data_IF_469189047263
#
_entry.id   IF_469189047263
#
_cell.length_a   1.000
_cell.length_b   1.000
_cell.length_c   1.000
_cell.angle_alpha   90.00
_cell.angle_beta   90.00
_cell.angle_gamma   90.00
#
_symmetry.space_group_name_H-M   'P 1'
#
loop_
_entity.id
_entity.type
_entity.pdbx_description
1 polymer ?
#
# COMPACT_ATOMS: atom_id res chain seq x y z
N UNK A 1 40.93 14.88 -1.67
CA UNK A 1 39.57 13.65 -1.87
C UNK A 1 39.49 13.09 -0.25
N UNK A 2 39.17 13.70 0.20
CA UNK A 2 38.32 13.53 1.39
C UNK A 2 36.74 14.65 1.17
N UNK A 3 37.07 15.96 0.88
CA UNK A 3 35.75 16.71 1.31
C UNK A 3 35.09 16.12 0.04
N UNK A 4 34.92 15.54 -1.14
CA UNK A 4 34.63 15.25 -2.08
C UNK A 4 33.32 14.06 -1.56
N UNK A 5 33.86 12.99 -0.82
CA UNK A 5 33.58 11.79 -0.04
C UNK A 5 32.19 12.47 1.03
N UNK A 6 32.57 13.36 1.59
CA UNK A 6 31.30 14.02 2.79
C UNK A 6 30.55 14.71 2.00
N UNK A 7 30.39 15.38 0.52
CA UNK A 7 29.57 15.91 -0.19
C UNK A 7 29.14 14.87 -0.87
N UNK A 8 29.39 13.61 -1.55
CA UNK A 8 28.30 12.46 -2.24
C UNK A 8 27.51 11.34 -0.89
N UNK A 9 28.22 11.54 0.27
CA UNK A 9 27.15 11.46 1.19
C UNK A 9 26.30 11.65 1.41
N UNK A 10 26.22 13.20 1.72
CA UNK A 10 25.57 14.52 1.98
C UNK A 10 24.40 14.34 0.72
N UNK A 11 24.40 14.22 -0.21
CA UNK A 11 23.43 14.13 -1.20
C UNK A 11 22.50 12.84 -1.40
N UNK A 12 23.59 11.75 -0.69
CA UNK A 12 22.61 10.57 -0.78
C UNK A 12 21.66 10.30 0.41
N UNK A 13 21.98 10.90 1.50
CA UNK A 13 21.09 11.11 2.74
C UNK A 13 20.34 11.99 2.15
N UNK A 14 20.01 13.41 1.34
CA UNK A 14 19.23 13.76 1.01
C UNK A 14 18.56 13.60 -0.01
N UNK A 15 18.82 12.56 -1.47
CA UNK A 15 17.99 11.60 -2.18
C UNK A 15 17.37 10.54 -1.59
N UNK A 16 17.55 10.56 -0.99
CA UNK A 16 16.98 9.19 0.47
C UNK A 16 15.83 9.46 1.15
N UNK A 17 16.19 10.97 1.79
CA UNK A 17 14.73 11.73 2.75
C UNK A 17 14.08 12.34 1.54
N UNK A 18 14.31 12.75 0.58
CA UNK A 18 12.99 13.19 -0.12
C UNK A 18 12.18 12.32 -1.14
N UNK A 19 12.62 11.18 -1.47
CA UNK A 19 12.25 9.76 -1.88
C UNK A 19 11.40 8.99 -0.93
N UNK A 20 11.45 9.23 0.17
CA UNK A 20 10.88 8.61 1.60
C UNK A 20 9.21 9.49 1.96
N UNK A 21 9.58 10.83 1.48
CA UNK A 21 8.38 11.74 1.57
C UNK A 21 7.07 11.62 0.72
N UNK A 22 7.97 11.09 -0.68
CA UNK A 22 6.93 10.51 -1.72
C UNK A 22 6.10 9.45 -1.56
N UNK A 23 7.10 8.45 -0.85
CA UNK A 23 6.24 7.43 -0.84
C UNK A 23 5.23 7.35 0.13
N UNK A 24 5.00 8.61 0.88
CA UNK A 24 4.04 8.65 2.26
C UNK A 24 2.82 9.15 1.49
N UNK A 25 2.90 9.94 0.76
CA UNK A 25 1.69 10.72 -0.20
C UNK A 25 0.94 9.72 -0.85
N UNK A 26 1.75 8.87 -1.79
CA UNK A 26 0.68 7.81 -2.52
C UNK A 26 0.23 6.80 -1.93
N UNK A 27 1.14 6.45 -0.87
CA UNK A 27 0.15 5.71 0.55
C UNK A 27 -1.15 5.96 0.86
N UNK A 28 -0.69 7.28 1.42
CA UNK A 28 -2.33 8.02 1.85
C UNK A 28 -3.79 8.24 0.93
N UNK A 29 -3.10 8.08 -0.34
CA UNK A 29 -4.38 8.52 -1.54
C UNK A 29 -4.89 7.01 -1.65
N UNK A 30 -3.46 5.96 -1.97
CA UNK A 30 -4.09 4.47 -2.04
C UNK A 30 -5.23 3.75 -0.88
N UNK A 31 -4.65 4.13 0.50
CA UNK A 31 -5.21 3.88 1.54
C UNK A 31 -7.20 4.68 1.68
N UNK A 32 -7.10 5.82 1.06
CA UNK A 32 -8.05 7.03 1.00
C UNK A 32 -9.05 5.98 -0.22
N UNK A 33 -8.75 5.84 -1.06
CA UNK A 33 -9.47 4.86 -2.75
C UNK A 33 -9.75 3.84 -1.58
N UNK A 34 -9.36 2.70 -1.10
CA UNK A 34 -10.16 1.27 -0.17
C UNK A 34 -10.34 1.78 0.21
N UNK A 35 -10.90 2.75 1.57
CA UNK A 35 -11.65 2.89 2.39
C UNK A 35 -12.80 3.48 1.47
N UNK A 36 -12.71 4.21 0.56
CA UNK A 36 -13.95 4.88 -0.30
C UNK A 36 -14.49 3.68 -0.65
N UNK A 37 -13.93 2.45 -1.29
CA UNK A 37 -14.86 1.50 -2.11
C UNK A 37 -15.53 0.71 -1.16
N UNK A 38 -14.99 0.21 -0.11
CA UNK A 38 -15.54 -0.43 0.65
C UNK A 38 -16.44 0.04 1.86
N UNK A 39 -16.30 1.64 2.02
CA UNK A 39 -17.34 2.37 3.30
C UNK A 39 -18.33 3.44 1.81
N UNK A 40 -18.09 3.58 1.51
CA UNK A 40 -18.50 4.81 0.63
C UNK A 40 -19.28 4.93 -0.49
N UNK A 41 -18.36 3.94 -1.01
CA UNK A 41 -19.29 3.80 -2.63
C UNK A 41 -20.66 3.22 -2.59
N UNK A 42 -21.32 2.17 -1.87
CA UNK A 42 -22.72 1.95 -1.38
C UNK A 42 -23.38 3.30 -1.68
N UNK A 43 -23.32 4.28 -1.28
CA UNK A 43 -24.38 5.11 -1.74
C UNK A 43 -23.87 6.53 -1.90
N UNK A 44 -22.33 6.70 -2.53
CA UNK A 44 -21.70 7.77 -3.16
C UNK A 44 -21.16 7.40 -4.45
N UNK A 45 -21.12 7.57 -5.58
CA UNK A 45 -20.87 7.39 -6.54
C UNK A 45 -19.28 8.00 -6.90
N UNK A 46 -18.68 7.78 -7.29
CA UNK A 46 -16.96 8.19 -7.90
C UNK A 46 -16.90 9.67 -8.20
N UNK A 47 -16.07 10.25 -7.29
CA UNK A 47 -16.19 11.80 -7.44
C UNK A 47 -16.79 12.74 -8.91
N UNK A 48 -17.07 13.39 -9.33
CA UNK A 48 -17.64 13.70 -10.32
C UNK A 48 -18.59 12.51 -11.26
N UNK A 49 -19.07 11.79 -10.60
CA UNK A 49 -20.21 10.36 -11.25
C UNK A 49 -21.55 11.05 -10.92
N UNK A 50 -21.76 12.23 -10.28
CA UNK A 50 -23.14 12.95 -9.91
C UNK A 50 -23.73 12.27 -8.75
N UNK A 51 -25.15 12.59 -8.60
CA UNK A 51 -25.96 12.12 -6.87
C UNK A 51 -26.21 10.81 -7.51
N UNK A 52 -26.17 9.80 -5.99
CA UNK A 52 -26.90 8.62 -5.87
C UNK A 52 -27.77 8.17 -4.96
N UNK A 53 -27.50 7.64 -4.16
CA UNK A 53 -28.83 7.41 -3.20
C UNK A 53 -27.78 8.59 -2.24
N UNK A 54 -26.79 8.73 -2.02
CA UNK A 54 -25.79 10.15 -1.55
C UNK A 54 -25.33 11.11 -2.64
N UNK A 55 -24.95 12.91 -2.08
CA UNK A 55 -24.60 13.54 -3.15
C UNK A 55 -23.66 13.17 -3.99
N UNK A 56 -23.11 13.96 -5.22
CA UNK A 56 -21.57 13.85 -5.13
C UNK A 56 -20.40 14.44 -4.29
N UNK A 57 -19.57 13.56 -4.40
CA UNK A 57 -18.65 14.13 -3.38
C UNK A 57 -17.32 15.31 -4.23
N UNK A 58 -17.53 14.91 -5.81
CA UNK A 58 -16.01 15.95 -6.17
C UNK A 58 -16.30 17.81 -5.54
N UNK A 59 -15.04 18.01 -4.89
CA UNK A 59 -15.68 19.42 -4.58
C UNK A 59 -16.27 19.13 -2.84
N UNK A 60 -16.35 17.94 -2.31
CA UNK A 60 -17.00 18.03 -1.39
C UNK A 60 -17.09 19.44 -0.34
N UNK A 61 -15.71 20.40 0.18
CA UNK A 61 -15.71 20.77 0.92
C UNK A 61 -15.97 22.67 0.29
N UNK A 62 -16.29 22.55 -0.97
CA UNK A 62 -16.55 23.85 -1.79
C UNK A 62 -18.24 23.97 -1.62
N UNK A 63 -18.83 22.85 -1.14
CA UNK A 63 -20.63 22.53 -1.02
C UNK A 63 -21.30 23.91 -0.09
N UNK A 64 -22.23 24.27 -0.37
CA UNK A 64 -23.21 25.23 0.66
C UNK A 64 -23.07 24.08 2.06
N UNK A 65 -23.12 22.91 2.31
CA UNK A 65 -22.84 22.65 3.89
C UNK A 65 -21.50 22.78 4.60
N UNK A 66 -20.61 23.05 3.77
CA UNK A 66 -18.53 23.00 4.77
C UNK A 66 -18.09 24.54 4.34
N UNK A 67 -19.05 25.18 3.09
CA UNK A 67 -17.57 26.48 2.83
C UNK A 67 -18.13 27.35 3.60
N UNK A 68 -19.18 28.33 4.79
CA UNK A 68 -19.18 28.21 5.40
C UNK A 68 -18.60 28.50 6.55
N UNK A 69 -17.99 26.86 6.89
CA UNK A 69 -17.67 26.74 8.00
C UNK A 69 -16.31 27.51 8.00
N UNK A 70 -15.70 27.44 9.70
CA UNK A 70 -14.49 27.90 10.11
C UNK A 70 -13.60 27.32 9.72
N UNK A 71 -13.37 25.83 10.02
CA UNK A 71 -12.79 25.00 9.41
C UNK A 71 -13.92 23.86 8.70
N UNK A 72 -13.63 23.71 7.41
CA UNK A 72 -14.08 23.42 6.68
C UNK A 72 -13.87 21.18 6.95
N UNK A 73 -12.34 21.68 7.39
CA UNK A 73 -12.17 20.38 7.31
C UNK A 73 -12.13 19.40 7.89
N UNK A 74 -11.85 20.22 9.41
CA UNK A 74 -12.29 19.61 11.24
C UNK A 74 -13.59 19.29 11.10
N UNK A 75 -14.78 19.74 10.23
CA UNK A 75 -16.03 20.08 10.18
C UNK A 75 -16.84 18.51 9.16
N UNK A 76 -15.74 18.70 8.15
CA UNK A 76 -16.17 17.55 7.83
C UNK A 76 -15.81 16.06 8.45
N UNK A 77 -14.37 15.90 9.12
CA UNK A 77 -14.07 15.34 9.84
C UNK A 77 -15.35 14.15 10.63
N UNK A 78 -15.30 15.60 11.61
CA UNK A 78 -16.88 15.49 12.34
C UNK A 78 -18.12 15.28 12.01
N UNK A 79 -18.18 15.12 10.57
CA UNK A 79 -19.46 14.81 10.06
C UNK A 79 -19.48 13.43 9.16
N UNK A 80 -18.65 12.73 9.19
CA UNK A 80 -18.22 12.19 8.38
C UNK A 80 -18.09 10.95 9.54
N UNK A 81 -17.72 10.87 10.43
CA UNK A 81 -17.86 10.07 11.69
C UNK A 81 -19.32 10.23 12.81
N UNK A 82 -20.08 11.91 12.44
CA UNK A 82 -21.21 11.54 13.08
C UNK A 82 -22.50 12.69 12.08
N UNK A 83 -22.80 11.90 11.47
CA UNK A 83 -23.37 13.10 10.66
C UNK A 83 -24.70 13.72 10.75
N UNK A 84 -25.17 13.43 12.37
CA UNK A 84 -26.12 14.34 13.41
C UNK A 84 -25.51 15.41 13.55
N UNK A 85 -23.76 15.73 13.62
CA UNK A 85 -23.86 17.44 13.84
C UNK A 85 -24.25 18.40 12.97
N UNK A 86 -24.60 17.78 11.54
CA UNK A 86 -25.17 18.35 10.60
C UNK A 86 -26.64 18.64 10.39
N UNK A 87 -27.21 17.69 11.40
CA UNK A 87 -28.85 17.17 11.06
C UNK A 87 -28.86 16.42 10.19
N UNK A 88 -27.73 15.56 9.61
CA UNK A 88 -28.27 14.51 8.33
C UNK A 88 -28.24 12.94 9.16
N UNK A 89 -29.42 12.26 9.04
CA UNK A 89 -29.98 11.09 9.53
C UNK A 89 -29.94 10.05 8.22
N UNK A 90 -29.64 10.25 7.11
CA UNK A 90 -29.58 9.30 5.59
C UNK A 90 -28.21 8.83 5.77
N UNK A 91 -26.81 9.60 6.40
CA UNK A 91 -26.19 8.60 6.14
C UNK A 91 -25.80 8.27 7.38
N UNK A 92 -25.28 7.20 7.70
CA UNK A 92 -25.12 6.32 8.84
C UNK A 92 -23.58 6.63 9.38
N UNK A 93 -23.20 7.23 10.83
CA UNK A 93 -21.96 7.38 11.42
C UNK A 93 -20.66 6.05 10.74
N UNK A 94 -19.94 6.86 10.28
CA UNK A 94 -18.59 6.07 10.15
C UNK A 94 -17.35 5.93 11.26
N UNK A 95 -17.05 4.93 11.32
CA UNK A 95 -16.35 3.60 12.39
C UNK A 95 -14.70 4.49 11.65
N UNK A 96 -14.37 5.72 11.73
CA UNK A 96 -13.05 5.93 10.76
C UNK A 96 -12.40 6.84 11.66
N UNK A 97 -11.26 7.02 11.85
CA UNK A 97 -10.37 7.69 12.78
C UNK A 97 -10.13 8.83 11.61
N UNK A 98 -9.68 10.43 12.10
CA UNK A 98 -9.33 11.71 11.55
C UNK A 98 -8.24 11.70 10.41
N UNK A 99 -6.93 10.36 10.54
CA UNK A 99 -6.87 10.11 9.27
C UNK A 99 -7.13 9.53 8.22
N UNK A 100 -7.83 8.83 8.77
CA UNK A 100 -8.49 7.76 7.64
C UNK A 100 -9.63 8.50 6.75
N UNK A 101 -9.68 9.66 7.58
CA UNK A 101 -11.22 10.42 6.44
C UNK A 101 -10.22 11.80 6.48
N UNK A 102 -9.21 11.95 6.31
CA UNK A 102 -8.37 12.82 5.63
C UNK A 102 -7.71 11.91 4.39
N UNK A 103 -7.49 10.85 4.39
CA UNK A 103 -6.67 9.98 3.40
C UNK A 103 -8.32 9.75 2.61
N UNK A 104 -9.33 9.48 2.59
CA UNK A 104 -10.57 9.79 1.86
C UNK A 104 -10.63 10.91 1.60
N UNK A 105 -10.55 12.07 1.80
CA UNK A 105 -10.37 13.14 1.79
C UNK A 105 -9.89 13.74 0.26
N UNK A 106 -8.74 13.21 0.69
CA UNK A 106 -7.47 13.24 -0.40
C UNK A 106 -7.59 12.72 -1.67
N UNK A 107 -8.36 11.54 -1.31
CA UNK A 107 -8.68 10.79 -2.69
C UNK A 107 -9.39 11.65 -3.68
N UNK A 108 -10.76 11.78 -2.97
CA UNK A 108 -11.63 12.46 -3.55
C UNK A 108 -11.21 13.41 -4.49
N UNK A 109 -10.48 14.72 -3.78
CA UNK A 109 -9.63 15.37 -4.27
C UNK A 109 -8.94 15.51 -5.27
N UNK A 110 -7.83 14.15 -5.20
CA UNK A 110 -7.00 13.88 -6.59
C UNK A 110 -7.50 12.79 -7.55
N UNK A 111 -9.29 12.22 -7.52
CA UNK A 111 -9.57 11.61 -8.57
C UNK A 111 -9.60 12.11 -9.58
N UNK A 112 -9.24 11.66 -10.88
CA UNK A 112 -9.07 12.09 -12.09
C UNK A 112 -9.95 10.74 -12.81
N UNK A 113 -11.45 10.62 -13.38
CA UNK A 113 -12.68 10.21 -13.87
C UNK A 113 -10.95 9.06 -14.78
N UNK A 114 -10.93 7.74 -14.78
CA UNK A 114 -10.02 6.77 -16.17
C UNK A 114 -11.32 7.04 -17.18
N UNK A 115 -10.43 7.79 -17.63
CA UNK A 115 -11.57 7.73 -19.61
C UNK A 115 -11.90 6.19 -20.10
N UNK A 116 -13.25 5.34 -20.12
CA UNK A 116 -13.31 4.31 -20.70
C UNK A 116 -12.25 4.18 -21.78
N UNK A 117 -11.83 3.14 -22.02
CA UNK A 117 -10.95 3.00 -23.51
C UNK A 117 -12.32 1.97 -24.30
N UNK A 118 -13.11 2.44 -25.25
CA UNK A 118 -13.15 1.92 -26.42
C UNK A 118 -12.01 1.51 -27.44
N UNK A 119 -11.24 0.85 -27.29
CA UNK A 119 -10.35 -0.35 -28.25
C UNK A 119 -9.95 0.79 -29.29
N UNK A 120 -8.82 1.36 -29.85
CA UNK A 120 -7.91 1.09 -30.54
C UNK A 120 -6.49 1.70 -31.14
N UNK A 121 -5.62 1.17 -31.04
CA UNK A 121 -4.24 1.65 -31.27
C UNK A 121 -4.06 2.75 -31.75
N UNK A 122 -3.23 3.57 -30.95
CA UNK A 122 -1.69 3.74 -30.57
C UNK A 122 -1.08 4.65 -29.34
N UNK A 123 -0.03 3.84 -28.98
CA UNK A 123 1.22 4.32 -28.05
C UNK A 123 0.75 6.00 -27.52
N UNK A 124 0.59 6.24 -26.45
CA UNK A 124 1.35 7.54 -25.92
C UNK A 124 1.74 7.32 -24.43
N UNK A 125 2.93 7.24 -24.82
CA UNK A 125 3.38 7.51 -23.23
C UNK A 125 3.23 7.62 -21.58
N UNK A 126 2.41 6.80 -21.03
CA UNK A 126 1.98 7.09 -19.43
C UNK A 126 2.91 7.30 -18.48
N UNK A 127 3.26 8.35 -18.16
CA UNK A 127 4.36 8.36 -16.65
C UNK A 127 3.86 7.72 -15.70
N UNK A 128 4.24 6.16 -15.29
CA UNK A 128 4.05 5.06 -14.69
C UNK A 128 3.83 5.45 -13.27
N UNK A 129 2.71 5.66 -12.94
CA UNK A 129 2.24 5.09 -11.31
C UNK A 129 2.15 3.51 -11.50
N UNK A 130 3.47 2.99 -10.77
CA UNK A 130 3.52 1.98 -11.10
C UNK A 130 2.64 0.94 -10.71
N UNK A 131 1.90 -0.60 -11.50
CA UNK A 131 1.05 -1.06 -11.18
C UNK A 131 1.18 -2.13 -10.42
N UNK A 132 0.49 -2.56 -9.06
CA UNK A 132 0.57 -3.42 -7.53
C UNK A 132 1.50 -4.70 -8.36
N UNK A 133 0.84 -4.93 -9.89
CA UNK A 133 2.29 -5.58 -10.35
C UNK A 133 3.72 -5.74 -10.49
N UNK A 134 3.99 -4.11 -10.78
CA UNK A 134 5.62 -3.79 -11.29
C UNK A 134 5.82 -3.25 -9.72
N UNK A 135 5.04 -2.77 -8.80
CA UNK A 135 5.57 -2.92 -7.49
C UNK A 135 6.12 -4.48 -6.39
N UNK A 136 5.33 -5.34 -6.58
CA UNK A 136 5.56 -6.87 -6.40
C UNK A 136 7.10 -7.30 -7.01
N UNK A 137 6.74 -6.75 -8.24
CA UNK A 137 8.32 -7.19 -9.33
C UNK A 137 9.43 -6.02 -8.66
N UNK A 138 9.39 -5.65 -8.15
CA UNK A 138 10.20 -4.18 -7.35
C UNK A 138 10.92 -5.06 -6.27
N UNK A 139 9.54 -5.08 -5.41
CA UNK A 139 10.40 -6.01 -4.44
C UNK A 139 10.54 -7.37 -4.17
N UNK A 140 10.41 -8.13 -5.41
CA UNK A 140 11.00 -9.24 -5.90
C UNK A 140 12.65 -9.15 -6.01
N UNK A 141 12.69 -8.11 -6.61
CA UNK A 141 13.90 -7.96 -6.93
C UNK A 141 15.13 -7.47 -6.10
N UNK A 142 14.36 -6.84 -5.14
CA UNK A 142 15.31 -6.34 -3.75
C UNK A 142 15.21 -7.69 -3.11
N UNK A 143 14.53 -8.48 -2.84
CA UNK A 143 14.76 -9.80 -1.83
C UNK A 143 15.63 -10.62 -2.55
N UNK A 144 15.74 -10.34 -4.06
CA UNK A 144 17.01 -11.32 -4.62
C UNK A 144 18.14 -11.02 -4.44
N UNK A 145 17.96 -9.46 -4.67
CA UNK A 145 19.73 -9.20 -4.43
C UNK A 145 20.25 -9.23 -2.76
N UNK A 146 19.17 -8.87 -1.92
CA UNK A 146 19.29 -9.40 -0.49
C UNK A 146 19.64 -10.61 -0.34
N UNK A 147 19.26 -11.88 -0.90
CA UNK A 147 19.72 -13.60 -0.84
C UNK A 147 20.95 -13.11 -1.11
N UNK A 148 21.70 -12.95 -2.40
CA UNK A 148 22.70 -12.68 -3.15
C UNK A 148 24.13 -12.39 -2.34
N UNK A 149 23.69 -11.15 -1.35
CA UNK A 149 24.39 -10.05 -0.84
C UNK A 149 24.04 -10.94 1.00
N UNK A 150 23.26 -11.90 1.22
CA UNK A 150 23.57 -13.03 2.34
C UNK A 150 24.72 -14.00 1.76
N UNK A 151 24.30 -14.60 1.02
CA UNK A 151 25.22 -15.61 0.38
C UNK A 151 26.22 -15.27 -0.04
N UNK A 152 27.14 -13.61 -0.30
CA UNK A 152 28.26 -13.14 -0.83
C UNK A 152 28.96 -13.07 0.96
N UNK A 153 28.31 -12.64 1.97
CA UNK A 153 28.67 -12.76 3.16
C UNK A 153 28.54 -13.94 4.01
N UNK A 154 27.69 -14.72 3.41
CA UNK A 154 28.27 -16.45 4.22
C UNK A 154 29.71 -16.94 3.66
N UNK A 155 29.85 -16.51 2.37
CA UNK A 155 31.13 -17.02 1.48
C UNK A 155 32.51 -16.59 1.83
N UNK A 156 32.33 -15.00 2.30
CA UNK A 156 33.30 -14.59 3.23
C UNK A 156 33.55 -14.89 3.85
N UNK A 157 32.82 -15.48 5.12
CA UNK A 157 32.98 -15.70 6.27
C UNK A 157 33.52 -17.37 6.20
N UNK A 158 32.96 -18.30 5.25
CA UNK A 158 33.31 -19.47 4.88
C UNK A 158 34.90 -19.68 4.57
N UNK A 159 35.55 -18.22 3.46
CA UNK A 159 36.85 -18.20 3.30
C UNK A 159 37.56 -17.48 4.31
N UNK A 160 37.22 -17.16 5.22
CA UNK A 160 38.22 -16.62 6.49
C UNK A 160 38.42 -17.85 7.50
N UNK A 161 37.38 -18.78 7.36
CA UNK A 161 36.99 -20.11 8.39
C UNK A 161 37.51 -21.18 7.54
N UNK A 162 38.76 -21.11 6.24
CA UNK A 162 39.16 -21.93 5.02
C UNK A 162 38.41 -23.04 4.71
N UNK A 163 36.90 -22.69 4.78
CA UNK A 163 35.73 -23.71 4.35
C UNK A 163 35.71 -23.56 2.81
N UNK A 164 34.98 -24.66 2.33
CA UNK A 164 34.59 -24.56 0.61
C UNK A 164 33.19 -23.84 0.37
N UNK A 165 33.49 -22.76 -0.25
CA UNK A 165 32.80 -21.45 -0.70
C UNK A 165 31.73 -22.63 -1.67
N UNK A 166 29.94 -22.40 -1.13
CA UNK A 166 29.14 -22.98 -2.19
C UNK A 166 28.51 -21.58 -2.95
N UNK A 167 28.04 -22.33 -4.16
CA UNK A 167 27.53 -21.45 -4.93
C UNK A 167 25.69 -21.24 -5.01
N UNK A 168 25.55 -19.88 -5.61
CA UNK A 168 23.83 -19.49 -4.82
C UNK A 168 22.81 -21.40 -5.03
N UNK A 169 23.14 -21.83 -5.75
CA UNK A 169 22.40 -22.70 -5.89
C UNK A 169 22.89 -23.73 -4.95
N UNK A 170 23.56 -24.07 -4.40
CA UNK A 170 24.20 -25.28 -3.68
C UNK A 170 23.95 -24.59 -2.11
N UNK A 171 23.49 -23.30 -2.08
CA UNK A 171 23.48 -22.64 -1.13
C UNK A 171 21.68 -22.77 -0.73
N UNK A 172 21.02 -22.36 -1.70
CA UNK A 172 19.70 -22.45 -1.71
C UNK A 172 19.34 -24.51 -1.23
N UNK A 173 19.95 -25.60 -2.15
CA UNK A 173 19.47 -26.57 -1.48
C UNK A 173 20.04 -27.24 -0.27
N UNK A 174 20.82 -26.61 0.19
CA UNK A 174 21.23 -27.24 1.24
C UNK A 174 20.51 -26.57 2.58
N UNK A 175 19.98 -25.51 2.50
CA UNK A 175 19.22 -24.30 3.10
C UNK A 175 17.96 -25.18 3.41
N UNK A 176 16.97 -25.54 2.10
CA UNK A 176 16.49 -26.58 1.66
C UNK A 176 16.36 -28.42 2.49
N UNK A 177 17.65 -28.72 2.29
CA UNK A 177 17.88 -30.12 3.01
C UNK A 177 17.44 -29.92 4.68
N UNK A 178 18.62 -28.98 4.92
CA UNK A 178 18.86 -28.93 6.73
C UNK A 178 17.48 -28.33 6.99
N UNK A 179 16.52 -27.54 6.49
CA UNK A 179 15.31 -26.94 6.67
C UNK A 179 14.49 -28.32 6.99
N UNK A 180 14.36 -29.07 5.50
CA UNK A 180 13.46 -29.96 6.09
C UNK A 180 14.16 -30.90 7.12
N UNK A 181 14.70 -31.11 6.81
CA UNK A 181 15.64 -32.28 8.36
C UNK A 181 15.33 -31.57 9.48
N UNK A 182 14.65 -30.39 10.15
CA UNK A 182 14.38 -29.50 11.08
C UNK A 182 13.20 -30.14 11.36
N UNK A 183 13.18 -30.82 12.17
CA UNK A 183 11.71 -31.31 12.48
C UNK A 183 10.90 -30.27 13.14
N UNK A 184 11.59 -29.00 14.35
CA UNK A 184 10.86 -28.39 14.82
C UNK A 184 10.46 -27.36 13.27
N UNK A 185 11.65 -26.58 12.64
CA UNK A 185 11.20 -25.73 11.71
C UNK A 185 10.15 -26.32 10.96
N UNK A 186 9.84 -27.06 10.49
CA UNK A 186 8.78 -28.22 9.44
C UNK A 186 7.76 -28.37 10.64
N UNK A 187 7.19 -28.29 11.56
CA UNK A 187 6.88 -28.76 12.40
C UNK A 187 5.58 -26.90 12.39
N UNK A 188 6.79 -26.27 12.71
CA UNK A 188 6.19 -24.75 13.06
C UNK A 188 5.74 -24.00 11.50
N UNK A 189 6.16 -24.31 10.34
CA UNK A 189 5.29 -24.14 9.18
C UNK A 189 4.52 -25.08 8.58
N UNK A 190 4.12 -25.86 8.83
CA UNK A 190 3.12 -27.27 9.04
C UNK A 190 2.18 -26.12 9.27
N UNK A 191 1.95 -25.74 11.26
CA UNK A 191 0.99 -25.07 12.17
C UNK A 191 0.97 -23.77 11.06
N UNK A 192 1.76 -22.94 10.94
CA UNK A 192 1.27 -21.85 10.18
C UNK A 192 0.76 -22.32 8.48
N UNK A 193 0.63 -22.79 8.19
CA UNK A 193 0.04 -23.72 7.18
C UNK A 193 -1.56 -23.65 7.64
N UNK A 194 -1.58 -24.95 8.20
CA UNK A 194 -2.52 -25.01 8.55
C UNK A 194 -3.74 -24.19 9.29
N UNK A 195 -3.25 -22.81 9.75
CA UNK A 195 -3.88 -22.05 10.45
C UNK A 195 -4.27 -20.97 9.18
N UNK A 196 -3.96 -21.40 8.25
CA UNK A 196 -3.99 -20.37 6.85
C UNK A 196 -5.11 -20.78 5.82
N UNK A 197 -5.27 -22.03 6.17
CA UNK A 197 -6.40 -23.22 5.49
C UNK A 197 -7.44 -23.19 6.00
N UNK A 198 -7.19 -22.75 7.66
CA UNK A 198 -8.52 -22.66 8.76
C UNK A 198 -9.36 -20.88 8.90
N UNK A 199 -8.12 -20.27 8.23
CA UNK A 199 -8.29 -18.75 7.79
C UNK A 199 -9.90 -19.06 6.43
N UNK A 200 -8.45 -19.89 5.14
CA UNK A 200 -9.59 -20.08 4.17
C UNK A 200 -10.68 -20.34 4.34
N UNK A 201 -10.77 -21.52 4.87
CA UNK A 201 -11.97 -22.65 5.05
C UNK A 201 -13.13 -21.55 6.00
N UNK A 202 -12.97 -20.35 6.86
CA UNK A 202 -13.83 -19.66 7.95
C UNK A 202 -14.51 -18.64 7.15
N UNK A 203 -13.36 -18.09 5.82
CA UNK A 203 -13.79 -16.85 4.83
C UNK A 203 -14.97 -17.34 4.00
N UNK A 204 -14.58 -18.21 3.74
CA UNK A 204 -15.41 -19.44 2.88
C UNK A 204 -16.57 -19.32 3.47
N UNK A 205 -16.76 -20.47 4.62
CA UNK A 205 -17.87 -20.60 4.84
C UNK A 205 -18.75 -19.18 5.50
N UNK A 206 -18.46 -17.99 5.60
CA UNK A 206 -18.80 -16.81 5.89
C UNK A 206 -19.38 -16.02 4.68
N UNK A 207 -18.81 -16.67 3.52
CA UNK A 207 -19.15 -16.14 2.12
C UNK A 207 -18.20 -15.06 1.76
N UNK A 208 -17.50 -14.93 2.62
CA UNK A 208 -16.00 -13.51 2.41
C UNK A 208 -15.91 -14.36 1.12
N UNK A 209 -15.91 -14.15 0.38
CA UNK A 209 -15.25 -14.24 -1.12
C UNK A 209 -15.17 -13.07 -1.82
#
# INVERSE_FOLDING_TARGET
MILLKNFTIRILFISVFTSLCFISISQDVAEGEQIFKNVCKACHNLPGGGMSTGPDLKDVLNSEKFVNQEDPTETFIKYVQNPLTLGVKAMPAQDLDDTQVLSVLEFINTYVPEEQEVSSNEEIVVADGMSSVNILLIISIILVIFIIALISIKNTLKKIQDQKTETISESIINFCKVYWANSKAVLVSAFILFIFVLKIVFDTMMGIG
#
